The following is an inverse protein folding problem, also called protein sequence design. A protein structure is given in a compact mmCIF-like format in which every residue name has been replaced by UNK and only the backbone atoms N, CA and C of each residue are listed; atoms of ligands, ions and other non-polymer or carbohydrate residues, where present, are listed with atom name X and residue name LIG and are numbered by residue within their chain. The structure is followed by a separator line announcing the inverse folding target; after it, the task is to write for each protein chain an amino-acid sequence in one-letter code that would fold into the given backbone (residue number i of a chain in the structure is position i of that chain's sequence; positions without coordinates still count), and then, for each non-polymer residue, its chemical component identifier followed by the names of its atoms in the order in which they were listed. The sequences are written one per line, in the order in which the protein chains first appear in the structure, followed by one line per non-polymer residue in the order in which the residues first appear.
data_IF_971237451144
#
_entry.id   IF_971237451144
#
_cell.length_a   1.000
_cell.length_b   1.000
_cell.length_c   1.000
_cell.angle_alpha   90.00
_cell.angle_beta   90.00
_cell.angle_gamma   90.00
#
_symmetry.space_group_name_H-M   'P 1'
#
loop_
_entity.id
_entity.type
_entity.pdbx_description
1 polymer ?
#
# COMPACT_ATOMS: atom_id res chain seq x y z
N UNK A 1 25.81 -4.29 -14.64
CA UNK A 1 25.38 -5.80 -14.60
C UNK A 1 25.62 -6.19 -15.35
N UNK A 2 26.74 -6.82 -15.82
CA UNK A 2 27.33 -7.65 -16.98
C UNK A 2 27.96 -8.54 -16.59
N UNK A 3 27.87 -9.12 -15.81
CA UNK A 3 28.97 -10.43 -15.61
C UNK A 3 28.06 -11.03 -15.45
N UNK A 4 27.48 -12.04 -16.19
CA UNK A 4 26.68 -13.35 -15.45
C UNK A 4 26.77 -14.49 -14.62
N UNK A 5 28.45 -14.36 -14.05
CA UNK A 5 28.39 -15.44 -13.23
C UNK A 5 28.36 -14.81 -11.82
N UNK A 6 28.74 -13.12 -11.73
CA UNK A 6 28.12 -12.57 -10.46
C UNK A 6 27.21 -12.43 -10.57
N UNK A 7 25.64 -12.24 -11.42
CA UNK A 7 24.69 -12.01 -11.64
C UNK A 7 23.88 -12.80 -12.28
N UNK A 8 23.57 -14.13 -11.54
CA UNK A 8 22.88 -14.89 -12.28
C UNK A 8 21.41 -14.67 -12.63
N UNK A 9 20.85 -14.80 -14.15
CA UNK A 9 19.69 -13.85 -14.66
C UNK A 9 18.54 -14.91 -13.64
N UNK A 10 18.39 -15.91 -12.94
CA UNK A 10 17.29 -15.98 -12.40
C UNK A 10 16.77 -15.10 -10.93
N UNK A 11 18.14 -15.06 -10.12
CA UNK A 11 18.33 -13.98 -8.58
C UNK A 11 18.22 -12.62 -9.87
N UNK A 12 18.31 -12.16 -10.88
CA UNK A 12 17.61 -10.79 -11.32
C UNK A 12 16.43 -10.98 -11.58
N UNK A 13 15.76 -12.42 -12.19
CA UNK A 13 14.72 -11.49 -12.35
C UNK A 13 13.33 -11.54 -11.64
N UNK A 14 13.98 -12.77 -10.16
CA UNK A 14 13.45 -12.29 -8.59
C UNK A 14 13.38 -11.25 -8.10
N UNK A 15 14.69 -10.44 -8.00
CA UNK A 15 14.44 -9.18 -7.43
C UNK A 15 13.95 -8.12 -8.43
N UNK A 16 13.76 -8.23 -9.69
CA UNK A 16 12.82 -8.03 -10.41
C UNK A 16 11.59 -7.34 -10.11
N UNK A 17 11.08 -8.43 -10.11
CA UNK A 17 9.84 -8.83 -9.33
C UNK A 17 9.66 -8.27 -8.42
N UNK A 18 10.10 -7.94 -7.08
CA UNK A 18 10.15 -7.29 -5.97
C UNK A 18 9.76 -5.62 -6.34
N UNK A 19 10.20 -4.89 -7.81
CA UNK A 19 10.26 -3.46 -7.99
C UNK A 19 9.03 -3.24 -7.87
N UNK A 20 7.89 -3.63 -7.82
CA UNK A 20 6.09 -3.60 -7.83
C UNK A 20 6.25 -2.81 -6.07
N UNK A 21 6.93 -3.58 -5.24
CA UNK A 21 6.64 -3.25 -3.60
C UNK A 21 7.03 -1.75 -3.50
N UNK A 22 7.21 -0.93 -4.21
CA UNK A 22 7.56 0.84 -4.11
C UNK A 22 6.16 1.29 -4.45
N UNK A 23 5.68 0.73 -6.43
CA UNK A 23 4.16 0.95 -6.33
C UNK A 23 2.97 0.86 -5.25
N UNK A 24 3.53 -0.35 -4.54
CA UNK A 24 2.35 -0.74 -3.44
C UNK A 24 2.41 0.11 -2.14
N UNK A 25 3.99 0.63 -2.07
CA UNK A 25 3.71 1.70 -1.02
C UNK A 25 3.37 3.12 -1.06
N UNK A 26 3.53 2.95 -2.81
CA UNK A 26 2.84 4.49 -2.97
C UNK A 26 0.96 4.82 -3.05
N UNK A 27 0.94 3.59 -3.34
CA UNK A 27 -0.83 3.23 -3.16
C UNK A 27 -1.33 2.95 -1.71
N UNK A 28 -0.62 2.78 -0.95
CA UNK A 28 -0.94 2.69 0.53
C UNK A 28 -0.80 3.99 1.04
N UNK A 29 0.37 5.00 1.06
CA UNK A 29 0.29 6.29 1.35
C UNK A 29 -0.95 6.83 0.80
N UNK A 30 -1.44 6.84 -1.05
CA UNK A 30 -2.07 7.77 -1.07
C UNK A 30 -3.31 7.48 -1.10
N UNK A 31 -4.10 6.42 -0.72
CA UNK A 31 -5.23 5.28 -0.94
C UNK A 31 -5.49 5.03 0.26
N UNK A 32 -4.66 4.17 1.17
CA UNK A 32 -4.64 3.66 2.17
C UNK A 32 -4.59 5.13 3.73
N UNK A 33 -3.93 5.53 3.70
CA UNK A 33 -3.72 6.73 4.62
C UNK A 33 -3.97 8.24 4.58
N UNK A 34 -4.59 8.96 3.08
CA UNK A 34 -4.78 9.96 2.62
C UNK A 34 -6.30 9.76 2.35
N UNK A 35 -6.74 8.29 2.15
CA UNK A 35 -8.12 7.73 1.75
C UNK A 35 -8.86 8.55 0.56
N UNK A 36 -7.13 8.31 -0.70
CA UNK A 36 -7.72 9.11 -2.29
C UNK A 36 -7.89 10.36 -2.10
N UNK A 37 -7.37 11.78 -1.21
CA UNK A 37 -7.70 12.90 -0.92
C UNK A 37 -6.12 12.89 -0.79
N UNK A 38 -6.13 13.89 -1.88
CA UNK A 38 -4.55 14.59 -2.40
C UNK A 38 -4.30 15.79 -1.86
N UNK A 39 -5.36 16.46 -0.69
CA UNK A 39 -5.10 17.88 -0.56
C UNK A 39 -4.92 18.16 0.93
N UNK A 40 -3.21 18.25 0.90
CA UNK A 40 -2.63 19.10 2.31
C UNK A 40 -3.33 20.05 2.94
N UNK A 41 -3.52 20.23 3.98
CA UNK A 41 -4.33 21.29 4.76
C UNK A 41 -3.21 22.83 4.63
N UNK A 42 -2.76 22.26 4.68
CA UNK A 42 -1.73 23.91 5.22
C UNK A 42 -1.63 24.75 3.97
N UNK A 43 -1.71 25.90 4.25
CA UNK A 43 -1.49 27.22 2.98
C UNK A 43 -0.36 27.43 2.67
N UNK A 44 0.53 27.33 3.38
CA UNK A 44 1.87 28.12 3.68
C UNK A 44 2.80 26.86 3.15
N UNK A 45 3.75 27.24 2.00
CA UNK A 45 4.83 25.79 1.45
C UNK A 45 5.62 25.61 2.46
N UNK A 46 5.94 26.12 3.73
CA UNK A 46 6.75 25.12 4.60
C UNK A 46 6.23 24.16 5.65
N UNK A 47 4.61 24.18 6.45
CA UNK A 47 4.14 23.62 6.26
C UNK A 47 3.84 23.04 5.70
N UNK A 48 3.30 23.09 4.27
CA UNK A 48 2.98 21.44 2.95
C UNK A 48 4.38 20.83 3.39
N UNK A 49 5.23 21.02 3.51
CA UNK A 49 6.30 20.01 3.74
C UNK A 49 6.28 19.50 4.99
N UNK A 50 6.00 20.28 6.22
CA UNK A 50 5.91 19.50 6.98
C UNK A 50 4.48 18.57 7.33
N UNK A 51 3.96 18.61 6.81
CA UNK A 51 3.03 17.68 6.73
C UNK A 51 2.87 16.63 6.19
N UNK A 52 3.81 16.68 4.33
CA UNK A 52 3.89 15.26 3.74
C UNK A 52 5.14 14.74 4.52
N UNK A 53 6.56 15.07 5.18
CA UNK A 53 7.24 14.27 6.74
C UNK A 53 6.40 13.71 7.46
N UNK A 54 5.48 14.55 8.03
CA UNK A 54 4.33 13.83 9.09
C UNK A 54 3.58 12.44 7.96
N UNK A 55 3.12 13.09 7.08
CA UNK A 55 2.78 11.05 6.24
C UNK A 55 4.03 10.10 6.30
N UNK A 56 5.08 10.81 5.56
CA UNK A 56 6.39 9.57 5.58
C UNK A 56 6.65 9.03 6.98
N UNK A 57 6.10 9.72 8.30
CA UNK A 57 6.83 9.21 9.47
C UNK A 57 5.77 8.46 9.65
N UNK A 58 4.47 8.72 9.63
CA UNK A 58 3.06 7.97 9.85
C UNK A 58 3.18 6.36 9.03
N UNK A 59 3.65 6.45 7.77
CA UNK A 59 3.87 5.25 6.88
C UNK A 59 5.17 4.17 7.52
N UNK A 60 6.19 5.34 8.01
CA UNK A 60 7.32 4.07 8.52
C UNK A 60 6.89 3.67 9.85
N UNK A 61 6.75 4.63 10.75
CA UNK A 61 5.95 3.68 12.15
C UNK A 61 5.12 2.73 11.65
N UNK A 62 4.05 2.57 10.68
CA UNK A 62 3.51 1.64 10.44
C UNK A 62 4.05 0.27 9.53
N UNK A 63 4.94 1.15 8.63
CA UNK A 63 5.98 -0.49 8.54
C UNK A 63 6.90 -0.99 9.65
N UNK A 64 7.41 -0.17 10.40
CA UNK A 64 8.35 -0.57 11.53
C UNK A 64 7.31 -1.67 12.28
N UNK A 65 6.29 -1.45 12.67
CA UNK A 65 5.40 -2.19 13.50
C UNK A 65 5.30 -3.38 12.93
N UNK A 66 5.18 -3.48 11.22
CA UNK A 66 4.76 -4.40 10.68
C UNK A 66 5.92 -5.54 10.69
N UNK A 67 7.02 -5.01 10.43
CA UNK A 67 8.21 -5.69 10.63
C UNK A 67 8.55 -6.60 11.76
N UNK A 68 7.73 -5.80 13.21
CA UNK A 68 7.88 -6.38 14.18
C UNK A 68 6.64 -7.27 14.40
N UNK A 69 5.80 -7.33 13.88
CA UNK A 69 4.59 -8.26 13.56
C UNK A 69 4.83 -9.92 13.20
N UNK A 70 5.56 -9.08 11.81
CA UNK A 70 6.29 -10.21 10.85
C UNK A 70 7.22 -11.38 11.62
N UNK A 71 7.76 -10.61 12.82
CA UNK A 71 9.00 -11.29 13.50
C UNK A 71 8.42 -12.39 14.58
N UNK A 72 7.13 -12.12 14.78
CA UNK A 72 5.72 -12.96 15.65
C UNK A 72 5.70 -14.20 14.22
N UNK A 73 5.68 -13.98 13.48
CA UNK A 73 5.43 -14.87 12.77
C UNK A 73 6.50 -16.03 11.71
N UNK A 74 6.25 -17.07 12.04
CA UNK A 74 7.57 -17.69 11.23
C UNK A 74 6.66 -17.96 9.53
N UNK A 75 8.14 -17.23 8.72
CA UNK A 75 8.57 -17.36 7.62
C UNK A 75 7.41 -16.56 6.98
N UNK A 76 6.84 -15.39 7.60
CA UNK A 76 6.07 -14.56 6.93
C UNK A 76 7.18 -12.85 6.32
N UNK A 77 7.09 -12.73 5.62
CA UNK A 77 7.47 -11.41 5.44
C UNK A 77 6.96 -9.85 5.81
N UNK A 78 6.81 -8.64 6.08
CA UNK A 78 5.94 -7.61 6.67
C UNK A 78 5.49 -7.49 5.06
N UNK A 79 5.75 -7.34 4.04
CA UNK A 79 4.83 -7.26 3.04
C UNK A 79 4.08 -8.41 2.39
N UNK A 80 3.87 -9.10 3.11
CA UNK A 80 2.75 -10.57 3.20
C UNK A 80 1.74 -9.67 4.22
N UNK A 81 1.76 -8.84 4.83
CA UNK A 81 1.24 -8.49 5.72
C UNK A 81 0.14 -7.06 5.45
N UNK A 82 -1.17 -7.01 5.69
CA UNK A 82 -2.21 -6.16 5.47
C UNK A 82 -1.52 -4.92 5.97
N UNK A 83 -1.50 -4.20 5.24
CA UNK A 83 -0.84 -2.58 5.65
C UNK A 83 -2.37 -1.81 5.91
N UNK A 84 -3.35 -1.37 5.67
CA UNK A 84 -4.72 -0.93 5.97
C UNK A 84 -5.43 -1.74 7.29
N UNK A 85 -4.74 -2.84 7.49
CA UNK A 85 -4.98 -3.97 8.72
C UNK A 85 -3.89 -3.09 9.82
N UNK A 86 -3.16 -3.00 9.67
CA UNK A 86 -1.59 -2.50 10.37
C UNK A 86 -2.06 -1.35 11.03
N UNK A 87 -2.36 -0.37 10.13
CA UNK A 87 -2.97 1.03 9.85
C UNK A 87 -4.09 1.00 11.48
N UNK A 88 -4.75 -0.23 10.94
CA UNK A 88 -6.09 -0.20 12.28
C UNK A 88 -5.52 -0.70 13.83
N UNK A 89 -4.29 -1.71 13.77
CA UNK A 89 -4.33 -1.73 14.70
C UNK A 89 -3.34 -0.95 15.37
N UNK A 90 -2.39 -0.05 14.41
CA UNK A 90 -1.70 1.05 15.50
C UNK A 90 -3.07 1.68 15.80
N UNK A 91 -3.75 2.33 15.42
CA UNK A 91 -4.82 3.30 15.66
C UNK A 91 -5.47 2.82 16.69
N UNK A 92 -5.76 1.40 16.55
CA UNK A 92 -6.79 0.84 17.94
C UNK A 92 -5.52 1.17 19.24
N UNK A 93 -4.10 0.99 18.85
CA UNK A 93 -3.24 0.92 20.04
C UNK A 93 -2.98 2.40 20.34
N UNK A 94 -3.20 3.42 20.03
CA UNK A 94 -3.37 4.67 20.53
C UNK A 94 -4.49 5.20 20.89
N UNK A 95 -5.78 4.64 20.12
CA UNK A 95 -6.93 4.72 21.53
C UNK A 95 -6.87 4.75 22.95
N UNK A 96 -6.52 3.39 23.31
CA UNK A 96 -6.13 2.82 23.97
C UNK A 96 -4.79 3.12 24.88
N UNK A 97 -4.04 4.03 24.73
CA UNK A 97 -2.76 4.20 25.31
C UNK A 97 -3.14 5.54 25.56
N UNK A 98 -4.45 6.63 25.59
CA UNK A 98 -5.32 7.33 26.07
C UNK A 98 -5.79 7.22 27.63
N UNK A 99 -6.11 6.03 28.37
CA UNK A 99 -6.38 5.26 29.05
C UNK A 99 -5.12 4.52 29.66
N UNK A 100 -3.88 4.12 29.39
CA UNK A 100 -3.50 3.78 29.82
C UNK A 100 -2.04 4.41 30.81
N UNK A 101 -1.74 3.22 32.18
CA UNK A 101 -0.92 3.66 32.62
C UNK A 101 0.51 3.68 31.83
N UNK A 102 1.53 4.39 32.14
CA UNK A 102 3.22 4.00 31.00
C UNK A 102 3.44 3.25 31.39
N UNK A 103 3.60 2.32 32.65
CA UNK A 103 4.02 0.53 32.62
C UNK A 103 3.44 0.17 32.10
N UNK A 104 2.22 0.46 31.30
CA UNK A 104 1.51 -0.82 30.25
C UNK A 104 1.40 -0.94 29.21
N UNK A 105 2.26 0.59 28.48
CA UNK A 105 2.44 0.94 27.40
C UNK A 105 3.34 -0.27 26.54
N UNK A 106 4.29 -1.10 27.40
CA UNK A 106 5.05 -2.27 26.84
C UNK A 106 4.61 -3.53 26.62
N UNK A 107 3.31 -3.66 27.35
CA UNK A 107 2.59 -5.32 27.28
C UNK A 107 1.57 -4.79 25.98
N UNK A 108 0.83 -3.43 25.75
CA UNK A 108 -0.39 -2.88 24.81
C UNK A 108 1.03 -3.27 23.47
N UNK A 109 2.00 -3.14 23.39
CA UNK A 109 2.92 -3.08 21.89
C UNK A 109 2.86 -4.80 21.95
N UNK A 110 3.38 -5.09 22.89
CA UNK A 110 3.53 -7.06 22.66
C UNK A 110 1.96 -8.00 22.27
N UNK A 111 0.82 -7.18 22.88
CA UNK A 111 -0.21 -7.76 22.67
C UNK A 111 -0.76 -6.98 20.74
N UNK A 112 -0.10 -5.87 20.74
CA UNK A 112 -0.11 -5.65 19.00
C UNK A 112 0.73 -6.37 18.33
N UNK A 113 1.45 -6.57 18.48
CA UNK A 113 2.15 -7.57 17.89
C UNK A 113 2.08 -9.26 17.97
N UNK A 114 1.46 -9.73 19.02
CA UNK A 114 0.88 -10.90 18.73
C UNK A 114 -0.65 -11.17 18.13
N UNK A 115 -0.95 -10.21 17.21
CA UNK A 115 -2.35 -10.18 17.03
C UNK A 115 -2.11 -10.17 15.65
N UNK A 116 -1.00 -10.39 14.93
CA UNK A 116 -0.20 -10.26 13.85
C UNK A 116 -0.84 -11.21 12.62
N UNK A 117 -1.40 -12.44 13.25
CA UNK A 117 -1.93 -13.17 12.32
C UNK A 117 -3.46 -12.99 11.82
N UNK A 118 -3.77 -11.85 12.67
CA UNK A 118 -5.17 -11.15 12.00
C UNK A 118 -5.10 -10.59 10.59
N UNK A 119 -3.78 -9.81 10.23
CA UNK A 119 -3.42 -9.32 9.36
C UNK A 119 -2.65 -9.69 7.95
N UNK A 120 -2.62 -10.93 8.16
CA UNK A 120 -2.01 -12.16 7.11
C UNK A 120 -2.62 -12.00 6.02
N UNK A 121 -1.90 -11.11 4.59
CA UNK A 121 -2.63 -11.56 3.24
C UNK A 121 -2.12 -13.11 2.36
N UNK A 122 -3.24 -13.42 1.95
CA UNK A 122 -3.39 -14.78 1.32
C UNK A 122 -2.07 -14.38 -0.08
N UNK A 123 -1.67 -15.66 -0.15
CA UNK A 123 -0.14 -15.77 -1.01
C UNK A 123 -0.63 -14.68 -2.33
N UNK A 124 0.33 -14.47 -2.88
CA UNK A 124 0.43 -13.57 -3.91
C UNK A 124 -0.57 -14.62 -5.65
N UNK A 125 -1.57 -14.59 -5.73
CA UNK A 125 -2.40 -15.46 -6.81
C UNK A 125 -1.13 -15.20 -8.06
N UNK A 126 -1.03 -15.91 -8.63
CA UNK A 126 -0.22 -16.23 -9.97
C UNK A 126 -1.40 -15.71 -11.10
N UNK A 127 -0.33 -15.37 -12.15
CA UNK A 127 -1.16 -14.83 -13.33
C UNK A 127 -2.39 -15.55 -14.57
N UNK A 128 -3.01 -15.46 -14.19
CA UNK A 128 -4.29 -16.37 -14.59
C UNK A 128 -4.31 -16.40 -16.30
N UNK A 129 -3.66 -14.65 -16.11
CA UNK A 129 -4.37 -14.38 -18.00
C UNK A 129 -2.70 -14.38 -18.42
N UNK A 130 -2.93 -15.16 -19.77
CA UNK A 130 -1.36 -15.05 -20.72
C UNK A 130 -0.76 -13.72 -21.06
N UNK A 131 0.23 -13.49 -21.23
CA UNK A 131 0.76 -11.93 -21.62
C UNK A 131 0.88 -11.92 -23.41
N UNK A 132 -0.52 -11.60 -24.06
CA UNK A 132 -0.99 -11.61 -25.23
C UNK A 132 -1.41 -10.18 -25.53
N UNK A 133 -1.37 -9.90 -26.33
CA UNK A 133 -1.49 -8.61 -27.14
C UNK A 133 -2.84 -9.38 -27.51
N UNK A 134 -3.90 -8.22 -26.15
CA UNK A 134 -5.29 -8.71 -26.92
C UNK A 134 -5.76 -7.72 -27.44
N UNK A 135 -7.05 -8.17 -28.94
CA UNK A 135 -7.18 -7.33 -29.64
C UNK A 135 -8.07 -6.20 -28.88
N UNK A 136 -7.59 -5.19 -30.01
CA UNK A 136 -8.84 -4.07 -29.53
C UNK A 136 -10.02 -3.78 -29.50
N UNK A 137 -10.62 -3.73 -28.30
CA UNK A 137 -11.84 -4.17 -28.13
C UNK A 137 -12.67 -2.91 -29.35
N UNK A 138 -14.07 -3.64 -30.08
CA UNK A 138 -14.52 -2.99 -30.77
C UNK A 138 -15.19 -1.80 -30.21
N UNK A 139 -15.03 -0.56 -31.04
CA UNK A 139 -15.40 0.55 -30.45
C UNK A 139 -17.11 0.25 -30.29
N UNK A 140 -18.07 0.52 -29.87
CA UNK A 140 -18.96 0.97 -29.81
C UNK A 140 -19.90 2.23 -30.61
N UNK A 141 -20.59 1.78 -31.75
CA UNK A 141 -20.94 3.20 -32.70
C UNK A 141 -21.04 4.48 -31.90
N UNK A 142 -20.78 5.49 -32.12
CA UNK A 142 -21.00 6.50 -31.74
C UNK A 142 -22.02 7.04 -32.18
N UNK A 143 -22.95 7.15 -31.46
CA UNK A 143 -24.28 8.27 -31.54
C UNK A 143 -24.33 9.19 -32.99
N UNK A 144 -24.61 9.05 -34.16
CA UNK A 144 -24.98 10.33 -35.03
C UNK A 144 -25.51 11.19 -34.56
N UNK A 145 -24.24 11.88 -34.25
CA UNK A 145 -24.86 13.65 -33.55
C UNK A 145 -25.83 14.05 -34.94
N UNK A 146 -27.29 14.30 -34.09
CA UNK A 146 -28.02 15.08 -35.48
C UNK A 146 -27.61 16.13 -35.71
N UNK A 147 -27.64 16.52 -36.69
CA UNK A 147 -27.12 18.27 -37.25
C UNK A 147 -28.35 19.01 -36.59
N UNK A 148 -28.23 20.36 -36.48
CA UNK A 148 -29.46 21.38 -35.73
C UNK A 148 -30.50 21.18 -37.09
N UNK A 149 -30.48 20.75 -38.11
CA UNK A 149 -31.31 20.85 -39.15
C UNK A 149 -31.98 19.33 -39.11
N UNK A 150 -31.63 18.56 -38.66
CA UNK A 150 -32.46 17.41 -38.12
C UNK A 150 -33.54 17.43 -36.62
N UNK A 151 -33.78 18.48 -35.97
CA UNK A 151 -34.39 18.52 -34.88
C UNK A 151 -35.53 19.80 -34.89
N UNK A 152 -36.00 19.73 -36.19
CA UNK A 152 -37.07 20.92 -36.88
C UNK A 152 -37.78 20.07 -37.27
N UNK A 153 -37.89 18.66 -37.67
CA UNK A 153 -38.86 18.20 -38.30
C UNK A 153 -40.01 17.32 -37.10
#
# INVERSE_FOLDING_TARGET
MTDAMRYPGGEMTELYSHRWEIELGYREIKQTMQQNRLTLRSKKPELVEQELWGVLLAYNLVRYQMIKMAASLKGYWPNQLSFSGSCGLVMRMLMTLQGASPGRIPELIRDMESMAQLVKLPGRRERAYPRVVKERPWKYPKPQSKTASQLLN
#
